data_IF_395588380750
#
_entry.id   IF_395588380750
#
_cell.length_a   1.000
_cell.length_b   1.000
_cell.length_c   1.000
_cell.angle_alpha   90.00
_cell.angle_beta   90.00
_cell.angle_gamma   90.00
#
_symmetry.space_group_name_H-M   'P 1'
#
loop_
_entity.id
_entity.type
_entity.pdbx_description
1 polymer ?
#
# COMPACT_ATOMS: atom_id res chain seq x y z
N UNK A 1 -2.10 -9.76 22.87
CA UNK A 1 -1.39 -10.91 21.60
C UNK A 1 -2.31 -11.58 20.94
N UNK A 2 -2.97 -13.05 21.30
CA UNK A 2 -3.94 -13.59 20.72
C UNK A 2 -5.60 -12.51 20.24
N UNK A 3 -5.85 -11.95 21.19
CA UNK A 3 -7.14 -11.14 20.40
C UNK A 3 -6.44 -10.58 19.35
N UNK A 4 -5.78 -9.51 19.58
CA UNK A 4 -5.23 -8.96 18.17
C UNK A 4 -4.65 -9.37 17.20
N UNK A 5 -4.25 -10.65 17.04
CA UNK A 5 -3.39 -11.44 16.36
C UNK A 5 -5.03 -11.76 15.79
N UNK A 6 -6.03 -12.72 16.34
CA UNK A 6 -7.70 -12.89 15.80
C UNK A 6 -7.71 -11.78 15.01
N UNK A 7 -7.93 -10.45 15.48
CA UNK A 7 -8.54 -9.05 14.54
C UNK A 7 -7.60 -8.98 13.09
N UNK A 8 -6.46 -9.30 13.29
CA UNK A 8 -5.78 -9.57 12.10
C UNK A 8 -5.82 -10.28 11.28
N UNK A 9 -5.81 -11.36 11.70
CA UNK A 9 -6.34 -12.95 10.57
C UNK A 9 -7.93 -12.52 10.34
N UNK A 10 -8.82 -11.87 10.65
CA UNK A 10 -10.05 -11.36 10.54
C UNK A 10 -10.44 -10.53 9.63
N UNK A 11 -9.56 -9.11 10.02
CA UNK A 11 -9.26 -8.19 8.94
C UNK A 11 -8.85 -8.76 7.53
N UNK A 12 -7.84 -8.93 7.70
CA UNK A 12 -7.10 -9.95 6.84
C UNK A 12 -7.86 -10.51 5.83
N UNK A 13 -8.85 -11.43 6.20
CA UNK A 13 -9.90 -12.31 5.44
C UNK A 13 -10.97 -11.56 5.03
N UNK A 14 -11.34 -10.70 5.70
CA UNK A 14 -12.59 -9.76 5.13
C UNK A 14 -12.25 -8.77 4.08
N UNK A 15 -10.99 -8.33 4.51
CA UNK A 15 -10.20 -7.82 3.15
C UNK A 15 -10.14 -8.25 1.73
N UNK A 16 -9.62 -9.55 1.76
CA UNK A 16 -9.16 -10.64 1.07
C UNK A 16 -10.79 -10.50 0.25
N UNK A 17 -11.73 -10.89 1.15
CA UNK A 17 -13.34 -11.26 0.36
C UNK A 17 -13.96 -10.21 -0.21
N UNK A 18 -13.38 -9.23 0.11
CA UNK A 18 -13.95 -7.86 -0.26
C UNK A 18 -13.39 -7.50 -1.63
N UNK A 19 -11.93 -7.55 -2.06
CA UNK A 19 -11.64 -7.31 -2.74
C UNK A 19 -11.97 -8.69 -3.96
N UNK A 20 -12.70 -9.67 -3.33
CA UNK A 20 -13.03 -10.59 -4.60
C UNK A 20 -13.49 -10.02 -5.96
N UNK A 21 -14.48 -9.49 -5.54
CA UNK A 21 -15.61 -8.84 -6.80
C UNK A 21 -14.42 -8.42 -7.78
N UNK A 22 -13.72 -7.56 -7.24
CA UNK A 22 -12.24 -6.89 -7.92
C UNK A 22 -11.53 -7.80 -9.00
N UNK A 23 -11.30 -8.85 -8.42
CA UNK A 23 -10.45 -9.99 -9.38
C UNK A 23 -11.71 -10.48 -9.94
N UNK A 24 -12.74 -11.03 -9.87
CA UNK A 24 -13.42 -11.80 -11.03
C UNK A 24 -13.66 -10.74 -12.04
N UNK A 25 -13.44 -9.21 -11.82
CA UNK A 25 -13.81 -8.33 -12.66
C UNK A 25 -12.67 -8.07 -13.73
N UNK A 26 -11.23 -8.09 -12.77
CA UNK A 26 -10.39 -8.55 -13.92
C UNK A 26 -9.68 -9.57 -14.32
N UNK A 27 -10.52 -11.02 -14.64
CA UNK A 27 -10.37 -12.05 -14.85
C UNK A 27 -11.40 -11.79 -16.05
N UNK A 28 -12.64 -11.18 -16.12
CA UNK A 28 -13.26 -11.29 -16.80
C UNK A 28 -12.83 -10.22 -18.59
N UNK A 29 -12.17 -9.13 -17.92
CA UNK A 29 -10.80 -8.33 -18.61
C UNK A 29 -9.94 -9.00 -18.96
N UNK A 30 -9.30 -9.39 -18.46
CA UNK A 30 -8.24 -9.92 -18.98
C UNK A 30 -7.39 -10.97 -17.70
N UNK A 31 -7.31 -12.42 -17.79
CA UNK A 31 -6.57 -13.00 -16.61
C UNK A 31 -5.30 -12.51 -16.26
N UNK A 32 -4.42 -12.28 -17.37
CA UNK A 32 -3.19 -11.88 -17.44
C UNK A 32 -2.79 -11.02 -16.29
N UNK A 33 -3.66 -9.84 -16.43
CA UNK A 33 -3.64 -8.72 -15.36
C UNK A 33 -3.51 -9.59 -13.77
N UNK A 34 -3.90 -10.24 -13.65
CA UNK A 34 -3.93 -10.78 -12.20
C UNK A 34 -2.46 -11.40 -12.06
N UNK A 35 -1.86 -12.16 -12.57
CA UNK A 35 -0.43 -12.72 -12.51
C UNK A 35 0.33 -11.74 -12.67
N UNK A 36 0.33 -11.19 -13.87
CA UNK A 36 0.95 -9.50 -13.92
C UNK A 36 1.31 -8.43 -12.92
N UNK A 37 -0.24 -8.02 -12.04
CA UNK A 37 -0.09 -7.54 -10.76
C UNK A 37 0.31 -8.07 -9.30
N UNK A 38 -0.03 -9.44 -9.59
CA UNK A 38 0.63 -9.99 -8.03
C UNK A 38 2.43 -9.94 -8.63
N UNK A 39 3.26 -10.32 -9.48
CA UNK A 39 4.14 -10.41 -9.44
C UNK A 39 4.99 -8.96 -9.85
N UNK A 40 4.69 -8.05 -10.48
CA UNK A 40 4.91 -6.72 -10.28
C UNK A 40 4.91 -5.96 -8.70
N UNK A 41 3.76 -6.48 -8.33
CA UNK A 41 4.19 -6.01 -6.58
C UNK A 41 5.13 -6.62 -5.32
N UNK A 42 4.86 -8.29 -5.66
CA UNK A 42 5.94 -8.61 -5.43
C UNK A 42 7.54 -8.57 -5.38
N UNK A 43 7.46 -8.43 -6.69
CA UNK A 43 9.08 -8.00 -7.43
C UNK A 43 9.48 -6.20 -6.89
N UNK A 44 8.16 -5.42 -7.05
CA UNK A 44 8.47 -3.88 -6.58
C UNK A 44 8.44 -3.61 -4.79
N UNK A 45 8.03 -5.04 -3.93
CA UNK A 45 8.18 -4.85 -2.78
C UNK A 45 9.57 -5.56 -2.05
N UNK A 46 10.05 -6.73 -3.17
CA UNK A 46 11.47 -7.05 -2.54
C UNK A 46 12.46 -6.16 -3.07
N UNK A 47 12.29 -5.17 -3.82
CA UNK A 47 13.12 -4.32 -4.72
C UNK A 47 13.19 -3.20 -3.56
N UNK A 48 11.93 -2.47 -3.50
CA UNK A 48 11.93 -1.29 -2.47
C UNK A 48 12.04 -1.78 -1.25
N UNK A 49 11.43 -2.32 -0.95
CA UNK A 49 11.98 -2.83 0.98
C UNK A 49 13.81 -3.34 0.93
N UNK A 50 14.31 -4.26 -0.13
CA UNK A 50 15.84 -4.22 -0.20
C UNK A 50 16.45 -2.75 -0.14
N UNK A 51 16.28 -2.18 -0.90
CA UNK A 51 16.88 -0.36 -1.12
C UNK A 51 16.55 0.23 -0.12
N UNK A 52 15.50 -0.02 0.97
CA UNK A 52 15.06 0.73 2.45
C UNK A 52 15.99 0.12 3.23
N UNK A 53 16.38 -1.29 3.57
CA UNK A 53 17.18 -1.98 4.44
C UNK A 53 18.54 -1.04 4.66
N UNK A 54 19.05 -0.64 3.11
CA UNK A 54 20.40 -0.62 2.59
C UNK A 54 20.61 1.03 2.72
N UNK A 55 19.48 2.37 3.04
CA UNK A 55 19.51 3.41 3.10
C UNK A 55 19.99 4.38 4.25
N UNK A 56 20.60 4.98 4.06
CA UNK A 56 20.92 5.78 5.29
C UNK A 56 20.07 6.21 5.96
N UNK A 57 19.98 6.08 7.48
CA UNK A 57 18.81 6.36 8.33
C UNK A 57 18.24 8.01 8.38
N UNK A 58 17.07 8.17 8.77
CA UNK A 58 16.55 9.35 9.12
C UNK A 58 16.25 10.36 8.02
N UNK A 59 16.26 10.50 7.13
CA UNK A 59 15.88 10.97 6.05
C UNK A 59 14.16 11.02 5.75
N UNK A 60 13.86 9.56 5.94
CA UNK A 60 12.27 9.55 5.56
C UNK A 60 11.05 9.53 6.60
N UNK A 61 11.43 10.58 7.79
CA UNK A 61 10.35 10.89 8.60
C UNK A 61 9.71 11.92 8.25
N UNK A 62 10.53 13.21 7.21
CA UNK A 62 9.76 13.92 6.64
C UNK A 62 9.56 13.42 5.02
N UNK A 63 9.62 12.14 4.48
CA UNK A 63 8.78 11.72 3.69
C UNK A 63 7.24 10.97 4.07
N UNK A 64 7.60 10.84 5.26
CA UNK A 64 5.96 10.49 5.45
C UNK A 64 4.81 11.55 5.90
N UNK A 65 4.92 13.11 5.98
CA UNK A 65 4.72 14.30 5.87
C UNK A 65 4.21 14.35 4.54
N UNK A 66 5.01 14.17 3.48
CA UNK A 66 4.65 14.17 1.89
C UNK A 66 4.10 12.88 1.49
N UNK A 67 4.03 11.88 1.89
CA UNK A 67 3.07 10.64 1.50
C UNK A 67 2.23 10.56 2.15
N UNK A 68 1.62 10.93 3.31
CA UNK A 68 0.64 11.37 3.71
C UNK A 68 -0.11 12.71 2.84
N UNK A 69 0.71 13.67 2.62
CA UNK A 69 -0.32 14.88 1.68
C UNK A 69 -0.72 14.02 0.28
N UNK A 70 -0.16 13.05 0.02
CA UNK A 70 -0.35 13.09 -1.43
C UNK A 70 -1.43 11.81 -1.21
N UNK A 71 -1.59 10.96 0.00
CA UNK A 71 -2.78 10.26 0.17
C UNK A 71 -3.42 11.10 0.34
N UNK A 72 -3.64 12.38 0.71
CA UNK A 72 -4.45 13.30 1.05
C UNK A 72 -5.56 13.61 0.15
N UNK A 73 -4.54 14.16 -1.08
CA UNK A 73 -4.79 14.18 -2.21
C UNK A 73 -5.93 13.36 -3.15
N UNK A 74 -5.20 11.91 -3.21
CA UNK A 74 -6.23 11.15 -3.62
C UNK A 74 -7.09 10.73 -2.91
N UNK A 75 -7.35 10.72 -2.06
CA UNK A 75 -9.05 10.96 -1.33
C UNK A 75 -9.80 12.24 -1.95
N UNK A 76 -9.17 13.13 -1.75
CA UNK A 76 -9.84 14.34 -2.17
C UNK A 76 -10.59 14.31 -3.94
N UNK A 77 -8.99 13.65 -4.53
CA UNK A 77 -9.62 13.15 -6.26
C UNK A 77 -10.64 12.19 -6.27
N UNK A 78 -10.68 11.59 -5.55
CA UNK A 78 -11.19 10.05 -5.40
C UNK A 78 -13.23 10.53 -4.59
N UNK A 79 -13.27 11.43 -3.75
CA UNK A 79 -14.37 12.14 -4.14
C UNK A 79 -14.86 12.76 -5.00
N UNK A 80 -14.03 13.75 -5.64
CA UNK A 80 -14.45 14.33 -7.14
C UNK A 80 -14.66 13.70 -7.97
N UNK A 81 -14.35 12.66 -7.89
CA UNK A 81 -14.59 11.68 -9.13
C UNK A 81 -15.93 10.74 -9.04
N UNK A 82 -16.10 10.67 -7.59
CA UNK A 82 -17.09 9.75 -7.69
C UNK A 82 -18.45 10.74 -7.68
N UNK A 83 -18.24 11.93 -7.81
CA UNK A 83 -19.15 13.16 -7.56
C UNK A 83 -19.55 13.48 -9.05
N UNK A 84 -18.69 13.81 -9.57
CA UNK A 84 -18.71 14.44 -11.09
C UNK A 84 -18.08 13.21 -11.95
N UNK A 85 -18.04 12.45 -11.86
CA UNK A 85 -17.60 11.09 -12.92
C UNK A 85 -16.50 11.16 -13.18
N UNK A 86 -16.15 9.87 -13.60
CA UNK A 86 -14.86 9.40 -14.06
C UNK A 86 -14.92 9.93 -15.81
N UNK A 87 -13.29 10.35 -16.68
CA UNK A 87 -12.73 10.48 -17.17
C UNK A 87 -11.60 9.47 -17.82
N UNK A 88 -11.63 8.78 -18.67
CA UNK A 88 -10.11 7.76 -19.20
C UNK A 88 -8.89 8.60 -18.51
N UNK A 89 -8.70 9.87 -18.59
CA UNK A 89 -7.28 10.86 -18.17
C UNK A 89 -7.12 10.89 -16.83
N UNK A 90 -8.46 11.11 -16.34
CA UNK A 90 -8.24 11.52 -14.94
C UNK A 90 -8.07 10.11 -14.16
N UNK A 91 -8.77 8.58 -14.65
CA UNK A 91 -9.05 7.49 -13.72
C UNK A 91 -7.45 6.93 -14.19
N UNK A 92 -6.66 7.01 -15.87
CA UNK A 92 -5.29 6.62 -15.87
C UNK A 92 -3.82 7.01 -15.03
N UNK A 93 -4.56 8.74 -14.57
CA UNK A 93 -3.42 9.74 -13.36
C UNK A 93 -3.73 9.11 -12.21
N UNK A 94 -5.30 9.20 -11.86
CA UNK A 94 -5.62 8.61 -10.47
C UNK A 94 -4.83 7.24 -10.12
N UNK A 95 -5.15 6.02 -11.07
CA UNK A 95 -3.88 4.68 -10.91
C UNK A 95 -2.46 5.25 -10.73
N UNK A 96 -1.70 5.82 -11.37
CA UNK A 96 -0.29 6.12 -11.41
C UNK A 96 -0.47 6.46 -10.60
N UNK A 97 -0.90 7.28 -10.11
CA UNK A 97 -0.42 8.35 -9.03
C UNK A 97 -0.51 7.47 -7.78
N UNK A 98 -1.46 6.99 -8.01
CA UNK A 98 -1.55 5.94 -6.40
C UNK A 98 -0.72 5.03 -6.70
N UNK A 99 -0.19 4.05 -7.54
CA UNK A 99 0.77 3.45 -7.06
C UNK A 99 1.89 4.11 -6.87
N UNK A 100 1.98 5.28 -7.36
CA UNK A 100 3.78 6.32 -6.99
C UNK A 100 3.53 6.09 -5.41
N UNK A 101 2.81 6.53 -4.91
CA UNK A 101 1.70 7.12 -3.58
C UNK A 101 2.53 5.65 -2.87
N UNK A 102 1.93 4.79 -2.94
CA UNK A 102 2.26 3.06 -2.49
C UNK A 102 3.20 2.87 -2.54
N UNK A 103 4.04 2.94 -3.38
CA UNK A 103 5.32 2.29 -3.62
C UNK A 103 6.30 3.29 -2.70
N UNK A 104 5.74 4.10 -2.41
CA UNK A 104 6.83 5.66 -1.64
C UNK A 104 6.73 4.84 -0.41
N UNK A 105 5.24 4.79 0.34
CA UNK A 105 4.63 4.15 1.83
C UNK A 105 5.39 2.74 1.89
N UNK A 106 5.77 2.04 0.98
CA UNK A 106 6.10 0.97 1.12
C UNK A 106 7.72 1.04 1.91
N UNK A 107 8.68 1.57 0.99
CA UNK A 107 9.69 2.16 1.76
C UNK A 107 9.39 3.02 3.18
N UNK A 108 8.79 3.93 3.22
CA UNK A 108 8.54 4.46 4.38
C UNK A 108 8.29 3.02 5.52
N UNK A 109 7.33 2.41 5.63
CA UNK A 109 7.05 1.20 6.18
C UNK A 109 8.15 0.26 6.37
N UNK A 110 8.56 -0.27 5.67
CA UNK A 110 10.29 -0.64 5.55
C UNK A 110 11.14 -0.17 6.86
N UNK A 111 11.46 1.14 6.53
CA UNK A 111 12.41 1.80 7.46
C UNK A 111 11.77 2.32 8.73
N UNK A 112 10.42 2.51 8.87
CA UNK A 112 9.54 2.39 10.11
C UNK A 112 10.01 1.65 11.02
N UNK A 113 9.08 0.24 10.53
CA UNK A 113 9.68 -0.65 11.43
C UNK A 113 11.18 -0.89 11.35
N UNK A 114 12.39 -0.45 10.83
CA UNK A 114 13.81 -1.06 10.77
C UNK A 114 14.04 -0.44 12.27
N UNK A 115 13.47 1.03 12.08
CA UNK A 115 13.87 2.06 13.13
C UNK A 115 13.23 1.95 14.46
N UNK A 116 12.17 1.39 14.52
CA UNK A 116 10.84 0.62 15.91
C UNK A 116 11.39 -0.29 16.37
N UNK A 117 12.35 -1.18 15.15
CA UNK A 117 12.97 -2.14 15.98
C UNK A 117 14.51 -2.14 16.83
N UNK A 118 14.90 -0.84 15.99
CA UNK A 118 16.73 -0.21 16.99
C UNK A 118 15.99 0.43 18.08
N UNK A 119 14.98 0.95 18.72
CA UNK A 119 14.30 1.53 19.49
C UNK A 119 13.88 0.18 20.79
N UNK A 120 13.91 -1.27 20.37
CA UNK A 120 13.44 -2.07 21.26
C UNK A 120 12.04 -2.04 21.14
N UNK A 121 11.29 -1.60 20.26
CA UNK A 121 9.94 -2.02 20.28
C UNK A 121 10.13 -3.19 18.64
N UNK A 122 9.75 -4.49 19.41
CA UNK A 122 9.21 -5.66 18.84
C UNK A 122 7.86 -6.03 18.48
N UNK A 123 7.12 -5.06 18.68
CA UNK A 123 5.26 -6.09 18.66
C UNK A 123 5.43 -5.63 17.00
N UNK A 124 5.50 -7.12 16.40
CA UNK A 124 5.26 -7.54 15.30
C UNK A 124 3.96 -7.55 14.92
N UNK A 125 2.80 -7.59 15.83
CA UNK A 125 1.44 -6.92 15.29
C UNK A 125 0.64 -5.99 15.15
N UNK A 126 1.74 -4.69 15.48
CA UNK A 126 1.66 -3.49 15.20
C UNK A 126 2.13 -3.30 13.61
N UNK A 127 3.09 -3.35 13.35
CA UNK A 127 4.04 -3.58 12.49
C UNK A 127 3.52 -4.01 10.84
N UNK A 128 2.64 -5.26 11.29
CA UNK A 128 2.01 -5.64 10.08
C UNK A 128 0.56 -5.31 9.82
N UNK A 129 0.47 -4.48 10.44
CA UNK A 129 -1.00 -3.84 10.51
C UNK A 129 -1.24 -2.19 9.69
N UNK A 130 -0.02 -1.69 9.83
CA UNK A 130 0.80 -0.05 9.09
C UNK A 130 1.28 -0.58 7.85
#
# INVERSE_FOLDING_TARGET
QRKRFGLLMGAALLEGASVGPLIELAIDFDPSILVTGFVGTAIAFGCFSGAAIIAKRREYLYLGGLLSSGLSILLWLQFATSIFGHSSGSFMFEVYFGLLIFLGYMVYDTQEIIERAHHGDMDYIKHALT
#
